data_IF_138592217762
#
_entry.id   IF_138592217762
#
_cell.length_a   1.000
_cell.length_b   1.000
_cell.length_c   1.000
_cell.angle_alpha   90.00
_cell.angle_beta   90.00
_cell.angle_gamma   90.00
#
_symmetry.space_group_name_H-M   'P 1'
#
loop_
_entity.id
_entity.type
_entity.pdbx_description
1 polymer ?
#
# COMPACT_ATOMS: atom_id res chain seq x y z
N UNK A 1 2.27 2.78 -18.65
CA UNK A 1 1.44 3.94 -18.54
C UNK A 1 1.38 3.24 -16.86
N UNK A 2 1.47 3.91 -16.30
CA UNK A 2 1.28 3.85 -14.23
C UNK A 2 0.46 4.77 -13.79
N UNK A 3 -0.11 3.76 -13.26
CA UNK A 3 -1.70 5.07 -12.22
C UNK A 3 -1.96 5.02 -10.87
N UNK A 4 -1.96 5.52 -9.98
CA UNK A 4 -1.84 5.87 -8.66
C UNK A 4 -3.01 6.15 -8.18
N UNK A 5 -3.65 5.26 -7.48
CA UNK A 5 -5.01 5.76 -7.06
C UNK A 5 -4.62 6.28 -5.06
N UNK A 6 -4.92 6.88 -4.48
CA UNK A 6 -4.56 7.43 -2.56
C UNK A 6 -6.14 7.26 -2.62
N UNK A 7 -5.70 6.82 -1.17
CA UNK A 7 -7.27 6.13 -0.49
C UNK A 7 -7.19 6.78 0.87
N UNK A 8 -7.32 7.44 1.57
CA UNK A 8 -7.56 7.14 3.35
C UNK A 8 -8.21 6.23 3.62
N UNK A 9 -8.01 5.28 4.83
CA UNK A 9 -8.06 4.24 4.68
C UNK A 9 -8.27 4.08 6.42
N UNK A 10 -9.24 3.52 6.99
CA UNK A 10 -9.16 3.04 8.41
C UNK A 10 -8.00 1.44 8.30
N UNK A 11 -6.61 1.34 8.88
CA UNK A 11 -5.97 -0.07 9.34
C UNK A 11 -7.09 -0.62 9.57
N UNK A 12 -7.33 -2.17 8.74
CA UNK A 12 -8.24 -3.02 9.63
C UNK A 12 -7.00 -4.04 9.83
N UNK A 13 -7.09 -4.54 10.97
CA UNK A 13 -5.77 -6.11 11.36
C UNK A 13 -5.70 -6.98 10.46
N UNK A 14 -4.43 -6.99 9.70
CA UNK A 14 -4.33 -8.31 9.09
C UNK A 14 -3.67 -9.64 9.90
N UNK A 15 -3.79 -10.41 10.14
CA UNK A 15 -3.02 -11.78 10.32
C UNK A 15 -1.73 -11.77 10.69
N UNK A 16 -1.18 -10.48 9.95
CA UNK A 16 0.56 -10.25 10.42
C UNK A 16 0.42 -8.95 11.13
N UNK A 17 1.44 -8.34 11.87
CA UNK A 17 1.38 -7.15 12.75
C UNK A 17 2.56 -5.88 11.35
N UNK A 18 1.77 -5.30 10.89
CA UNK A 18 2.46 -4.39 10.05
C UNK A 18 3.00 -3.30 11.03
N UNK A 19 4.06 -2.71 10.29
CA UNK A 19 4.94 -1.86 11.14
C UNK A 19 5.54 -0.23 10.36
N UNK A 20 5.30 0.75 10.82
CA UNK A 20 5.61 1.88 10.18
C UNK A 20 7.09 1.72 10.11
N UNK A 21 8.13 1.60 9.46
CA UNK A 21 9.50 1.79 8.95
C UNK A 21 9.72 3.38 9.78
N UNK A 22 9.60 4.21 9.82
CA UNK A 22 10.05 5.46 9.93
C UNK A 22 9.53 5.80 11.58
N UNK A 23 8.67 5.28 12.02
CA UNK A 23 8.17 5.75 13.79
C UNK A 23 8.29 4.28 14.67
N UNK A 24 8.86 3.00 13.97
CA UNK A 24 8.82 1.84 14.49
C UNK A 24 7.55 1.67 14.80
N UNK A 25 6.25 2.35 15.17
CA UNK A 25 5.27 1.56 15.18
C UNK A 25 4.30 0.89 14.33
N UNK A 26 4.06 -0.26 15.64
CA UNK A 26 2.83 -1.16 15.40
C UNK A 26 1.68 -1.05 14.94
N UNK A 27 1.28 -1.03 13.45
CA UNK A 27 -0.23 -0.92 13.25
C UNK A 27 -1.19 -1.56 14.12
N UNK A 28 -2.02 -0.69 14.99
CA UNK A 28 -3.33 -1.79 15.56
C UNK A 28 -4.29 -1.37 14.79
N UNK A 29 -5.77 -1.97 14.84
CA UNK A 29 -6.88 -2.06 14.15
C UNK A 29 -7.04 -0.69 14.74
N UNK A 30 -7.85 0.09 13.30
CA UNK A 30 -8.38 1.68 13.79
C UNK A 30 -7.43 3.01 13.45
N UNK A 31 -6.14 2.57 13.70
CA UNK A 31 -5.08 3.39 13.30
C UNK A 31 -5.49 4.06 11.54
N UNK A 32 -5.04 5.11 11.38
CA UNK A 32 -5.66 5.91 10.23
C UNK A 32 -4.05 5.73 9.53
N UNK A 33 -4.34 4.97 8.40
CA UNK A 33 -3.44 4.81 7.49
C UNK A 33 -4.20 5.12 5.90
N UNK A 34 -2.78 5.64 4.93
CA UNK A 34 -2.86 6.14 3.27
C UNK A 34 -3.00 4.50 2.79
N UNK A 35 -3.59 4.16 2.13
CA UNK A 35 -3.33 2.95 0.93
C UNK A 35 -2.89 3.06 -0.68
N UNK A 36 -1.96 3.37 -0.74
CA UNK A 36 -1.85 3.72 -2.05
C UNK A 36 -1.97 2.53 -2.93
N UNK A 37 -2.61 2.33 -4.23
CA UNK A 37 -3.06 1.56 -5.15
C UNK A 37 -2.01 1.60 -6.60
N UNK A 38 -1.34 1.20 -6.78
CA UNK A 38 -0.19 1.57 -8.06
C UNK A 38 -0.01 0.42 -8.85
N UNK A 39 -1.20 0.75 -9.95
CA UNK A 39 -1.45 -0.36 -11.44
C UNK A 39 -0.33 -0.17 -12.18
N UNK A 40 0.77 -0.87 -12.30
CA UNK A 40 1.73 -0.70 -13.51
C UNK A 40 1.01 -1.68 -14.55
N UNK A 41 0.65 -1.06 -15.33
CA UNK A 41 0.35 -1.81 -17.00
C UNK A 41 1.83 -2.05 -17.74
N UNK A 42 1.80 -2.88 -18.10
CA UNK A 42 3.51 -3.98 -19.22
C UNK A 42 2.42 -4.59 -20.04
N UNK A 43 2.87 -4.06 -21.20
CA UNK A 43 2.15 -4.80 -22.41
C UNK A 43 3.18 -5.75 -22.70
N UNK A 44 2.95 -6.73 -23.16
CA UNK A 44 3.79 -8.46 -23.47
C UNK A 44 3.36 -8.70 -24.95
N UNK A 45 4.28 -8.49 -26.02
CA UNK A 45 4.21 -8.66 -26.83
C UNK A 45 3.19 -10.04 -27.51
N UNK A 46 3.17 -11.12 -26.68
CA UNK A 46 2.70 -12.02 -26.83
C UNK A 46 1.55 -12.59 -26.17
N UNK A 47 1.28 -11.91 -25.15
CA UNK A 47 0.50 -11.90 -23.90
C UNK A 47 -0.28 -10.62 -23.58
N UNK A 48 -0.54 -9.63 -24.55
CA UNK A 48 -0.98 -8.74 -24.19
C UNK A 48 -0.70 -7.85 -22.94
N UNK A 49 -1.81 -6.61 -22.69
CA UNK A 49 -1.75 -5.76 -21.53
C UNK A 49 -1.79 -6.49 -19.81
N UNK A 50 -0.69 -7.10 -19.47
CA UNK A 50 -1.09 -7.43 -18.06
C UNK A 50 -0.67 -6.16 -16.69
N UNK A 51 -1.67 -6.03 -16.11
CA UNK A 51 -1.85 -5.27 -14.81
C UNK A 51 -0.85 -5.96 -13.86
N UNK A 52 0.11 -5.68 -13.24
CA UNK A 52 0.42 -5.65 -12.43
C UNK A 52 -0.13 -4.82 -10.90
N UNK A 53 -0.87 -5.01 -10.16
CA UNK A 53 -1.47 -4.26 -9.08
C UNK A 53 -0.45 -4.21 -7.29
N UNK A 54 0.25 -3.24 -7.51
CA UNK A 54 1.02 -2.89 -6.35
C UNK A 54 0.24 -2.27 -5.07
N UNK A 55 0.42 -3.00 -3.87
CA UNK A 55 -0.29 -2.47 -2.69
C UNK A 55 0.65 -1.80 -1.73
N UNK A 56 0.70 -0.45 -1.32
CA UNK A 56 1.47 0.22 -0.29
C UNK A 56 0.61 0.80 0.71
N UNK A 57 1.05 0.90 2.05
CA UNK A 57 0.68 1.60 3.37
C UNK A 57 1.30 2.25 3.54
N UNK A 58 1.08 4.25 3.86
CA UNK A 58 1.62 4.47 4.73
C UNK A 58 0.85 4.74 6.12
N UNK A 59 1.75 5.14 7.24
CA UNK A 59 1.63 5.66 8.17
C UNK A 59 0.95 7.27 8.43
N UNK A 60 -0.24 7.52 8.85
CA UNK A 60 -0.34 8.91 8.70
C UNK A 60 0.31 9.81 9.63
N UNK A 61 0.84 9.25 10.61
CA UNK A 61 1.40 9.76 11.84
C UNK A 61 2.78 10.06 11.34
N UNK A 62 3.50 9.12 10.86
CA UNK A 62 4.91 9.58 10.42
C UNK A 62 5.23 9.84 8.71
N UNK A 63 4.09 9.91 8.11
CA UNK A 63 4.49 9.88 6.44
C UNK A 63 5.22 8.28 6.13
N UNK A 64 5.67 7.39 7.26
CA UNK A 64 6.72 6.74 6.76
C UNK A 64 5.67 5.44 5.76
N UNK A 65 6.30 4.82 5.19
CA UNK A 65 6.48 3.48 4.54
C UNK A 65 5.80 2.41 5.67
N UNK A 66 4.77 1.32 6.05
CA UNK A 66 4.46 0.42 6.06
C UNK A 66 5.63 -0.78 5.42
N UNK A 67 6.05 -1.90 6.06
CA UNK A 67 6.18 -3.24 5.72
C UNK A 67 5.08 -4.34 6.06
N UNK A 68 5.16 -5.20 5.21
CA UNK A 68 4.59 -6.14 5.71
C UNK A 68 5.16 -7.31 5.97
#
# INVERSE_FOLDING_TARGET
MTTDTIKDIIYRKRSFPDRCLKCNKVLKKGDPVVRIIRVKKTYYPKRGMIGKRIQQFICLKCKGTVEF
#
